data_IF_498678253892
#
_entry.id   IF_498678253892
#
_cell.length_a   1.000
_cell.length_b   1.000
_cell.length_c   1.000
_cell.angle_alpha   90.00
_cell.angle_beta   90.00
_cell.angle_gamma   90.00
#
_symmetry.space_group_name_H-M   'P 1'
#
loop_
_entity.id
_entity.type
_entity.pdbx_description
1 polymer ?
#
# COMPACT_ATOMS: atom_id res chain seq x y z
N UNK A 1 17.75 -9.63 13.17
CA UNK A 1 17.19 -9.43 12.40
C UNK A 1 17.48 -8.54 11.04
N UNK A 2 17.71 -8.89 9.87
CA UNK A 2 18.09 -7.97 8.81
C UNK A 2 16.91 -8.22 7.69
N UNK A 3 16.77 -7.31 7.25
CA UNK A 3 16.05 -7.82 6.03
C UNK A 3 16.37 -7.04 4.58
N UNK A 4 16.47 -7.77 3.37
CA UNK A 4 16.97 -6.77 1.95
C UNK A 4 15.50 -6.22 1.66
N UNK A 5 14.91 -4.79 1.27
CA UNK A 5 14.09 -4.31 0.73
C UNK A 5 14.10 -3.85 -0.60
N UNK A 6 13.47 -4.13 -1.98
CA UNK A 6 13.61 -3.62 -3.14
C UNK A 6 12.38 -3.07 -3.13
N UNK A 7 12.35 -1.39 -3.09
CA UNK A 7 11.14 -0.92 -2.89
C UNK A 7 10.30 -0.81 -4.34
N UNK A 8 9.10 -0.18 -4.50
CA UNK A 8 8.32 -0.65 -5.59
C UNK A 8 8.89 0.50 -7.00
N UNK A 9 9.42 1.87 -6.42
CA UNK A 9 9.88 3.25 -6.85
C UNK A 9 10.76 4.08 -6.09
N UNK A 10 11.30 4.95 -6.10
CA UNK A 10 12.01 6.01 -4.85
C UNK A 10 10.69 6.74 -4.61
N UNK A 11 9.68 6.94 -4.28
CA UNK A 11 8.78 7.72 -3.75
C UNK A 11 8.70 7.10 -2.24
N UNK A 12 8.29 8.60 -1.10
CA UNK A 12 9.00 7.94 -0.41
C UNK A 12 7.36 7.17 0.79
N UNK A 13 6.67 7.17 0.46
CA UNK A 13 5.93 6.03 0.70
C UNK A 13 6.42 4.42 0.49
N UNK A 14 6.86 4.26 -0.60
CA UNK A 14 7.70 2.94 -1.56
C UNK A 14 8.98 2.57 -0.79
N UNK A 15 9.47 3.81 -0.76
CA UNK A 15 11.28 3.49 -0.32
C UNK A 15 11.68 3.91 1.37
N UNK A 16 10.69 4.97 1.75
CA UNK A 16 10.72 5.50 2.93
C UNK A 16 10.54 4.59 4.40
N UNK A 17 8.77 4.42 3.99
CA UNK A 17 8.11 3.98 5.27
C UNK A 17 8.68 2.69 5.28
N UNK A 18 8.96 1.87 4.68
CA UNK A 18 9.14 0.76 4.89
C UNK A 18 10.12 0.39 5.97
N UNK A 19 11.26 1.45 5.35
CA UNK A 19 12.33 1.14 6.33
C UNK A 19 12.37 2.07 7.91
N UNK A 20 11.47 2.86 7.84
CA UNK A 20 10.95 3.42 8.80
C UNK A 20 9.99 2.14 10.20
N UNK A 21 9.37 1.68 9.32
CA UNK A 21 8.27 0.94 9.80
C UNK A 21 9.15 -0.81 10.67
N UNK A 22 10.36 -0.71 9.61
CA UNK A 22 11.49 -1.63 10.25
C UNK A 22 12.12 -1.20 11.64
N UNK A 23 12.54 0.21 11.67
CA UNK A 23 13.18 0.55 12.54
C UNK A 23 11.85 0.36 13.79
N UNK A 24 10.53 0.56 13.74
CA UNK A 24 9.60 0.72 14.28
C UNK A 24 9.49 -0.40 15.24
N UNK A 25 9.81 -1.96 14.30
CA UNK A 25 9.29 -2.96 14.84
C UNK A 25 10.95 -3.90 15.29
N UNK A 26 12.15 -3.16 15.33
CA UNK A 26 13.48 -2.58 16.04
C UNK A 26 14.17 -3.64 14.68
N UNK A 27 13.67 -4.14 13.23
CA UNK A 27 14.40 -4.95 13.12
C UNK A 27 15.41 -3.82 11.46
N UNK A 28 16.15 -4.38 11.00
CA UNK A 28 17.36 -3.37 10.03
C UNK A 28 16.90 -3.59 8.53
N UNK A 29 16.39 -2.88 8.21
CA UNK A 29 15.49 -2.69 6.61
C UNK A 29 16.61 -2.06 5.71
N UNK A 30 17.50 -2.83 4.57
CA UNK A 30 18.65 -2.23 3.80
C UNK A 30 17.65 -2.39 2.71
N UNK A 31 17.94 -1.59 1.83
CA UNK A 31 18.13 -1.43 0.72
C UNK A 31 18.63 -0.80 -0.33
N UNK A 32 18.67 -0.94 -1.57
CA UNK A 32 19.99 -0.81 -2.47
C UNK A 32 20.05 0.80 -3.24
N UNK A 33 20.90 1.41 -3.40
CA UNK A 33 20.43 2.85 -4.15
C UNK A 33 19.67 2.47 -5.54
N UNK A 34 18.42 3.19 -5.62
CA UNK A 34 17.57 3.19 -6.64
C UNK A 34 17.53 3.85 -7.05
N UNK A 35 18.31 4.43 -8.74
CA UNK A 35 17.74 5.87 -9.22
C UNK A 35 16.81 5.42 -10.39
N UNK A 36 15.57 5.97 -10.25
CA UNK A 36 14.48 5.83 -11.42
C UNK A 36 14.71 6.37 -12.79
N UNK A 37 16.00 7.15 -12.96
CA UNK A 37 16.37 7.39 -14.46
C UNK A 37 16.89 7.05 -14.59
N UNK A 38 18.11 6.29 -14.09
CA UNK A 38 18.99 5.36 -14.96
C UNK A 38 19.17 4.09 -13.90
N UNK A 39 18.18 3.11 -13.73
CA UNK A 39 18.42 1.99 -13.32
C UNK A 39 19.15 1.16 -13.44
N UNK A 40 20.26 0.47 -12.62
CA UNK A 40 21.05 -0.92 -12.57
C UNK A 40 20.33 -1.44 -11.63
N UNK A 41 19.92 -2.50 -12.99
CA UNK A 41 18.93 -4.26 -13.05
C UNK A 41 20.12 -5.24 -12.33
N UNK A 42 21.41 -4.87 -12.91
CA UNK A 42 22.58 -5.77 -12.52
C UNK A 42 22.94 -5.73 -11.51
N UNK A 43 23.25 -4.48 -10.75
CA UNK A 43 23.47 -4.30 -9.50
C UNK A 43 23.09 -4.52 -8.14
N UNK A 44 21.42 -4.44 -8.57
CA UNK A 44 20.54 -4.67 -7.64
C UNK A 44 20.29 -6.06 -8.04
N UNK A 45 20.79 -7.06 -9.10
CA UNK A 45 20.57 -8.04 -8.98
C UNK A 45 21.48 -8.85 -7.84
N UNK A 46 22.81 -8.37 -8.67
CA UNK A 46 23.77 -8.94 -7.51
C UNK A 46 23.49 -8.50 -5.77
N UNK A 47 23.08 -7.27 -5.42
CA UNK A 47 22.96 -6.75 -4.31
C UNK A 47 22.15 -8.31 -3.40
N UNK A 48 21.16 -8.42 -4.51
CA UNK A 48 19.71 -9.20 -4.00
C UNK A 48 20.44 -10.82 -4.28
N UNK A 49 21.57 -11.38 -4.96
CA UNK A 49 21.91 -12.22 -4.61
C UNK A 49 23.16 -12.19 -3.16
N UNK A 50 23.85 -11.33 -2.79
CA UNK A 50 23.99 -11.34 -1.15
C UNK A 50 23.50 -12.31 0.13
N UNK A 51 24.13 -13.13 0.41
CA UNK A 51 23.41 -13.43 1.59
C UNK A 51 23.83 -12.79 3.30
N UNK A 52 23.09 -13.02 4.16
CA UNK A 52 23.24 -12.82 5.49
C UNK A 52 21.91 -12.01 6.04
N UNK A 53 21.05 -11.68 4.90
CA UNK A 53 19.52 -11.42 5.46
C UNK A 53 18.78 -12.55 5.79
N UNK A 54 17.86 -12.48 6.40
CA UNK A 54 16.82 -13.51 6.86
C UNK A 54 15.57 -13.21 5.80
N UNK A 55 15.21 -12.44 5.53
CA UNK A 55 14.38 -12.21 4.38
C UNK A 55 14.35 -10.87 3.46
N UNK A 56 14.07 -11.12 1.78
CA UNK A 56 14.14 -10.41 1.13
C UNK A 56 12.90 -9.94 0.59
N UNK A 57 12.48 -8.97 0.55
CA UNK A 57 10.77 -8.22 -0.13
C UNK A 57 11.15 -7.46 -0.98
N UNK A 58 10.65 -8.10 -1.91
CA UNK A 58 11.34 -7.60 -3.26
C UNK A 58 9.63 -7.03 -4.65
N UNK A 59 10.13 -5.92 -4.88
CA UNK A 59 9.08 -5.36 -6.06
C UNK A 59 9.45 -5.88 -7.45
N UNK A 60 8.89 -6.58 -7.99
CA UNK A 60 9.57 -6.97 -9.47
C UNK A 60 9.53 -5.89 -10.54
N UNK A 61 8.90 -4.75 -10.00
CA UNK A 61 8.57 -3.43 -11.13
C UNK A 61 9.95 -3.15 -11.00
N UNK A 62 10.43 -2.72 -9.76
CA UNK A 62 11.54 -1.96 -10.10
C UNK A 62 12.70 -2.85 -9.92
N UNK A 63 12.85 -4.19 -10.08
CA UNK A 63 14.21 -4.77 -11.09
C UNK A 63 13.90 -5.34 -12.24
N UNK A 64 12.30 -5.30 -12.78
CA UNK A 64 12.52 -5.93 -14.23
C UNK A 64 12.40 -4.58 -14.76
N UNK A 65 12.07 -3.05 -14.25
CA UNK A 65 11.51 -1.73 -15.28
C UNK A 65 12.22 -0.78 -14.94
N UNK A 66 12.74 -0.53 -13.52
CA UNK A 66 13.62 0.38 -12.80
C UNK A 66 12.15 0.79 -11.93
N UNK A 67 11.56 0.40 -11.95
CA UNK A 67 10.14 0.96 -10.93
C UNK A 67 8.38 0.90 -11.74
N UNK A 68 7.78 1.31 -10.74
CA UNK A 68 6.15 1.50 -11.36
C UNK A 68 5.71 2.56 -13.01
N UNK A 69 6.52 3.14 -12.84
CA UNK A 69 6.22 4.30 -14.01
C UNK A 69 6.81 3.94 -15.23
N UNK A 70 7.94 2.97 -14.97
CA UNK A 70 8.64 2.76 -16.38
C UNK A 70 8.08 1.43 -16.79
N UNK A 71 7.40 0.64 -15.93
CA UNK A 71 6.52 -0.43 -15.78
C UNK A 71 5.56 -0.32 -16.96
N UNK A 72 5.16 1.22 -17.38
CA UNK A 72 3.70 1.59 -17.74
C UNK A 72 4.12 2.05 -19.37
N UNK A 73 5.59 1.73 -19.77
CA UNK A 73 6.57 2.42 -20.98
C UNK A 73 7.37 1.09 -21.81
N UNK A 74 7.42 1.69 -23.00
CA UNK A 74 7.35 0.33 -23.77
C UNK A 74 8.83 1.14 -23.67
N UNK A 75 9.82 0.08 -22.98
CA UNK A 75 11.38 0.96 -23.11
C UNK A 75 11.96 -0.25 -23.21
N UNK A 76 11.38 -1.56 -22.45
CA UNK A 76 11.89 -2.64 -22.20
C UNK A 76 11.39 -4.45 -22.80
N UNK A 77 12.06 -4.65 -23.66
CA UNK A 77 11.20 -6.47 -24.23
C UNK A 77 10.97 -7.33 -22.97
N UNK A 78 9.88 -8.04 -23.41
CA UNK A 78 9.82 -9.44 -22.54
C UNK A 78 10.86 -10.41 -21.68
N UNK A 79 11.79 -10.78 -23.24
CA UNK A 79 12.73 -11.85 -22.88
C UNK A 79 13.83 -10.56 -21.94
N UNK A 80 14.37 -9.40 -21.75
CA UNK A 80 14.87 -8.95 -21.09
C UNK A 80 14.08 -8.62 -19.48
N UNK A 81 13.01 -8.88 -19.56
CA UNK A 81 12.40 -8.76 -18.39
C UNK A 81 12.47 -10.01 -17.52
N UNK A 82 11.92 -10.89 -18.45
CA UNK A 82 12.31 -12.78 -18.15
C UNK A 82 13.50 -12.86 -17.78
N UNK A 83 14.90 -12.62 -18.05
CA UNK A 83 16.25 -13.17 -17.85
C UNK A 83 16.24 -11.82 -16.84
N UNK A 84 16.34 -10.87 -16.33
CA UNK A 84 16.42 -10.26 -15.07
C UNK A 84 15.78 -10.70 -13.87
N UNK A 85 14.85 -11.93 -13.70
CA UNK A 85 13.63 -11.96 -13.10
C UNK A 85 14.07 -13.31 -13.03
N UNK A 86 14.89 -14.24 -13.87
CA UNK A 86 15.31 -15.42 -13.78
C UNK A 86 15.78 -16.11 -12.30
N UNK A 87 16.98 -15.48 -11.68
CA UNK A 87 17.51 -15.63 -10.61
C UNK A 87 16.67 -15.56 -9.10
N UNK A 88 15.49 -15.11 -9.18
CA UNK A 88 14.88 -15.04 -8.13
C UNK A 88 14.48 -16.42 -7.36
N UNK A 89 14.57 -17.56 -8.01
CA UNK A 89 14.09 -18.86 -7.36
C UNK A 89 15.38 -19.44 -6.75
N UNK A 90 16.64 -18.98 -7.28
CA UNK A 90 17.95 -19.50 -6.71
C UNK A 90 18.01 -18.93 -5.24
N UNK A 91 17.57 -17.54 -5.06
CA UNK A 91 17.89 -16.78 -3.62
C UNK A 91 16.50 -17.43 -2.81
N UNK A 92 16.06 -18.56 -2.98
CA UNK A 92 14.77 -18.75 -1.95
C UNK A 92 15.49 -19.67 -1.25
N UNK A 93 17.04 -20.46 -1.54
CA UNK A 93 18.08 -21.19 -1.03
C UNK A 93 18.29 -20.99 0.17
N UNK A 94 18.54 -19.50 0.52
CA UNK A 94 19.44 -18.79 1.63
C UNK A 94 18.99 -17.73 2.17
N UNK A 95 17.10 -17.29 1.57
CA UNK A 95 16.44 -16.64 2.86
C UNK A 95 15.51 -16.62 2.41
N UNK A 96 14.28 -16.20 3.00
CA UNK A 96 12.70 -16.37 2.84
C UNK A 96 12.48 -14.99 1.75
N UNK A 97 11.83 -15.54 0.59
CA UNK A 97 11.87 -14.25 -0.46
C UNK A 97 9.93 -14.14 -0.22
N UNK A 98 9.80 -12.84 -0.63
CA UNK A 98 8.50 -12.33 -0.91
C UNK A 98 8.39 -11.28 -2.08
N UNK A 99 7.40 -11.51 -2.85
CA UNK A 99 7.40 -11.07 -4.32
C UNK A 99 6.31 -9.77 -4.09
N UNK A 100 6.74 -8.51 -4.83
CA UNK A 100 5.12 -8.33 -5.22
C UNK A 100 5.43 -7.48 -7.02
N UNK A 101 4.43 -7.83 -7.81
CA UNK A 101 4.58 -6.87 -8.75
C UNK A 101 2.99 -6.51 -9.23
N UNK A 102 2.66 -5.37 -9.93
CA UNK A 102 2.07 -4.69 -10.32
C UNK A 102 1.62 -5.09 -11.14
N UNK A 103 -0.37 -5.26 -11.41
CA UNK A 103 -1.30 -5.52 -12.37
C UNK A 103 -1.06 -3.90 -13.25
N UNK A 104 -0.82 -3.82 -14.34
CA UNK A 104 -0.92 -2.21 -14.79
C UNK A 104 -2.17 -2.08 -14.26
N UNK A 105 -2.15 -0.73 -14.24
CA UNK A 105 -4.23 0.37 -13.98
C UNK A 105 -4.23 0.83 -15.17
N UNK A 106 -5.44 0.68 -15.51
CA UNK A 106 -6.45 1.29 -16.61
C UNK A 106 -6.01 2.74 -17.47
N UNK A 107 -5.19 3.64 -16.80
CA UNK A 107 -4.80 4.75 -17.27
C UNK A 107 -3.47 4.82 -17.46
N UNK A 108 -3.12 5.59 -18.52
CA UNK A 108 -1.47 5.97 -18.35
C UNK A 108 -1.23 6.75 -17.20
N UNK A 109 0.09 7.08 -17.10
CA UNK A 109 0.47 7.93 -15.98
C UNK A 109 0.37 9.16 -16.61
N UNK A 110 0.01 10.35 -15.54
CA UNK A 110 -0.19 12.08 -16.16
C UNK A 110 0.96 12.46 -15.54
N UNK A 111 1.67 13.30 -16.61
CA UNK A 111 3.05 13.61 -16.64
C UNK A 111 2.56 15.33 -17.27
N UNK A 112 1.44 15.48 -18.19
CA UNK A 112 0.76 17.02 -18.62
C UNK A 112 -0.29 16.77 -18.59
N UNK A 113 -1.06 17.51 -18.88
CA UNK A 113 -2.55 18.16 -18.85
C UNK A 113 -3.35 17.44 -19.68
N UNK A 114 -2.51 17.02 -21.29
CA UNK A 114 -2.85 15.88 -21.99
C UNK A 114 -2.74 14.63 -21.93
N UNK A 115 -1.95 14.21 -21.11
CA UNK A 115 -2.10 12.66 -20.26
C UNK A 115 -3.37 12.46 -19.68
N UNK A 116 -4.17 13.82 -18.73
CA UNK A 116 -5.13 13.47 -18.00
C UNK A 116 -6.49 13.51 -19.28
N UNK A 117 -6.71 14.09 -20.29
CA UNK A 117 -7.24 14.07 -21.33
C UNK A 117 -7.40 12.42 -22.14
N UNK A 118 -6.43 12.19 -22.32
CA UNK A 118 -5.94 10.42 -22.54
C UNK A 118 -6.34 9.32 -21.65
N UNK A 119 -5.80 9.94 -20.16
CA UNK A 119 -6.26 8.39 -19.40
C UNK A 119 -8.29 8.74 -19.59
N UNK A 120 -8.59 9.85 -19.09
CA UNK A 120 -10.42 9.96 -19.24
C UNK A 120 -10.95 9.11 -20.52
N UNK A 121 -10.31 9.81 -21.52
CA UNK A 121 -10.97 8.76 -23.25
C UNK A 121 -10.98 7.50 -22.91
N UNK A 122 -9.74 6.67 -22.16
CA UNK A 122 -9.15 5.33 -22.41
C UNK A 122 -10.17 4.86 -21.22
N UNK A 123 -10.58 5.58 -19.87
CA UNK A 123 -11.51 5.05 -18.70
C UNK A 123 -12.91 4.97 -19.79
N UNK A 124 -13.36 5.90 -20.15
CA UNK A 124 -14.75 5.82 -21.41
C UNK A 124 -14.72 4.78 -22.20
N UNK A 125 -13.87 4.46 -23.24
CA UNK A 125 -13.50 3.43 -24.09
C UNK A 125 -13.58 2.08 -23.28
N UNK A 126 -12.85 1.99 -21.97
CA UNK A 126 -13.69 0.67 -21.40
C UNK A 126 -14.59 0.64 -20.91
N UNK A 127 -15.52 1.22 -20.74
CA UNK A 127 -16.89 1.68 -20.02
C UNK A 127 -17.49 1.69 -21.57
N UNK A 128 -17.36 0.85 -22.92
CA UNK A 128 -17.98 0.72 -23.76
C UNK A 128 -18.44 2.42 -24.28
N UNK A 129 -18.04 3.54 -24.37
CA UNK A 129 -18.33 4.68 -24.96
C UNK A 129 -17.66 4.51 -25.83
N UNK A 130 -17.98 5.32 -27.55
CA UNK A 130 -17.46 5.64 -28.60
C UNK A 130 -16.59 6.87 -28.17
N UNK A 131 -15.50 7.15 -28.38
CA UNK A 131 -14.47 7.80 -27.99
C UNK A 131 -13.50 7.99 -29.01
N UNK A 132 -12.95 8.58 -29.98
CA UNK A 132 -11.42 8.58 -30.48
C UNK A 132 -10.58 9.14 -30.06
N UNK A 133 -9.30 8.45 -30.13
CA UNK A 133 -8.29 8.15 -29.21
C UNK A 133 -7.43 8.53 -30.30
N UNK A 134 -6.30 8.79 -29.61
CA UNK A 134 -4.85 8.99 -30.66
C UNK A 134 -4.85 8.05 -31.44
N UNK A 135 -4.29 8.27 -32.64
CA UNK A 135 -3.68 6.82 -33.53
C UNK A 135 -2.43 6.57 -32.50
N UNK A 136 -2.57 4.91 -32.53
CA UNK A 136 -1.33 4.24 -32.21
C UNK A 136 -0.95 4.17 -30.76
N UNK A 137 -2.18 4.59 -30.12
CA UNK A 137 -1.71 4.98 -28.38
C UNK A 137 -2.64 3.42 -27.84
N UNK A 138 -3.64 3.18 -28.60
CA UNK A 138 -4.48 1.98 -27.53
C UNK A 138 -3.43 0.91 -28.39
N UNK A 139 -2.88 0.68 -29.25
CA UNK A 139 -1.83 -0.48 -29.50
C UNK A 139 -0.73 -0.40 -28.43
N UNK A 140 -0.49 0.95 -28.93
CA UNK A 140 0.95 1.06 -27.34
C UNK A 140 0.50 0.21 -26.24
N UNK A 141 -0.69 1.23 -25.52
CA UNK A 141 -1.05 0.69 -24.42
C UNK A 141 -1.14 -1.13 -24.09
N UNK A 142 -1.95 -1.45 -24.95
CA UNK A 142 -1.70 -2.96 -25.45
C UNK A 142 -0.52 -4.13 -25.43
N UNK A 143 0.44 -3.50 -26.09
CA UNK A 143 1.62 -3.97 -26.44
C UNK A 143 2.42 -3.94 -25.09
N UNK A 144 2.38 -3.39 -24.27
CA UNK A 144 2.77 -2.73 -22.59
C UNK A 144 2.35 -3.84 -21.67
N UNK A 145 0.42 -3.72 -21.90
CA UNK A 145 -0.05 -4.98 -21.27
C UNK A 145 0.55 -6.27 -21.60
N UNK A 146 0.35 -6.84 -22.11
CA UNK A 146 0.74 -7.53 -22.90
C UNK A 146 1.84 -8.72 -22.68
N UNK A 147 2.96 -7.31 -22.45
CA UNK A 147 4.63 -7.55 -22.06
C UNK A 147 4.11 -8.07 -19.90
N UNK A 148 3.84 -7.16 -19.56
CA UNK A 148 3.60 -7.48 -18.29
C UNK A 148 2.86 -8.31 -17.50
N UNK A 149 1.73 -8.78 -18.85
CA UNK A 149 0.52 -9.78 -18.23
C UNK A 149 1.98 -10.85 -18.54
N UNK A 150 2.63 -10.90 -19.44
CA UNK A 150 3.46 -12.24 -19.78
C UNK A 150 4.63 -12.43 -18.42
N UNK A 151 5.24 -11.47 -17.89
CA UNK A 151 6.00 -11.43 -16.67
C UNK A 151 5.14 -11.70 -15.53
N UNK A 152 4.00 -11.48 -15.13
CA UNK A 152 2.82 -12.26 -14.42
C UNK A 152 2.89 -13.29 -14.64
N UNK A 153 2.38 -13.94 -15.96
CA UNK A 153 2.53 -15.62 -16.23
C UNK A 153 3.89 -15.90 -15.50
N UNK A 154 4.80 -15.64 -16.05
CA UNK A 154 6.39 -16.12 -15.74
C UNK A 154 6.42 -16.15 -14.02
N UNK A 155 6.59 -15.10 -13.61
CA UNK A 155 6.80 -15.01 -12.33
C UNK A 155 5.75 -16.13 -11.33
N UNK A 156 4.36 -16.72 -11.76
CA UNK A 156 3.73 -17.77 -11.17
C UNK A 156 4.21 -19.17 -11.78
N UNK A 157 4.24 -19.01 -13.02
CA UNK A 157 5.77 -20.41 -13.27
C UNK A 157 6.56 -20.66 -12.49
N UNK A 158 7.39 -19.71 -12.07
CA UNK A 158 8.27 -19.39 -11.25
C UNK A 158 8.16 -20.17 -9.72
N UNK A 159 6.97 -19.46 -9.71
CA UNK A 159 6.67 -19.86 -7.91
C UNK A 159 5.96 -21.20 -7.95
N UNK A 160 5.59 -21.47 -8.63
CA UNK A 160 4.88 -22.98 -8.86
C UNK A 160 5.92 -24.20 -8.92
N UNK A 161 6.80 -23.77 -9.32
CA UNK A 161 8.46 -24.65 -9.67
C UNK A 161 8.78 -24.56 -8.45
N UNK A 162 9.24 -23.72 -7.93
CA UNK A 162 9.73 -23.18 -6.71
C UNK A 162 9.08 -21.96 -5.72
N UNK A 163 8.38 -22.47 -4.71
CA UNK A 163 7.69 -21.52 -3.93
C UNK A 163 8.21 -20.56 -3.37
N UNK A 164 7.92 -19.22 -3.59
CA UNK A 164 8.81 -17.55 -2.59
C UNK A 164 7.83 -17.61 -1.15
N UNK A 165 7.55 -17.35 -0.42
CA UNK A 165 7.46 -17.75 1.02
C UNK A 165 5.87 -16.71 0.82
N UNK A 166 5.42 -15.56 0.05
CA UNK A 166 4.54 -15.05 -0.24
C UNK A 166 4.24 -14.43 -1.41
N UNK A 167 3.74 -14.17 -2.51
CA UNK A 167 3.62 -13.64 -3.34
C UNK A 167 2.29 -12.69 -3.47
N UNK A 168 2.43 -11.42 -3.72
CA UNK A 168 1.70 -10.48 -4.04
C UNK A 168 1.21 -9.83 -5.65
N UNK A 169 0.43 -10.20 -6.64
CA UNK A 169 -0.05 -8.84 -7.69
C UNK A 169 -1.14 -7.85 -7.15
N UNK A 170 0.15 -6.98 -7.27
CA UNK A 170 -0.62 -5.37 -6.96
C UNK A 170 -1.92 -4.85 -7.61
N UNK A 171 -3.02 -4.31 -7.65
CA UNK A 171 -3.75 -3.73 -8.58
C UNK A 171 -3.95 -2.73 -8.45
N UNK A 172 -2.71 -1.84 -9.18
CA UNK A 172 -2.68 -0.25 -9.40
C UNK A 172 -3.66 0.47 -10.05
N UNK A 173 -4.47 1.40 -9.23
CA UNK A 173 -6.02 2.10 -9.70
C UNK A 173 -6.87 1.01 -10.13
N UNK A 174 -7.55 0.50 -9.06
CA UNK A 174 -8.38 -0.46 -9.84
C UNK A 174 -9.76 -0.27 -10.15
N UNK A 175 -10.28 -1.08 -11.31
CA UNK A 175 -11.78 -1.36 -11.37
C UNK A 175 -12.18 -2.37 -11.76
N UNK A 176 -13.77 -1.93 -11.73
CA UNK A 176 -14.14 -3.60 -11.83
C UNK A 176 -14.91 -4.47 -13.20
N UNK A 177 -13.98 -3.28 -14.01
CA UNK A 177 -13.83 -3.67 -15.61
C UNK A 177 -12.92 -3.03 -16.61
N UNK A 178 -12.44 -3.89 -17.65
CA UNK A 178 -11.45 -3.17 -18.48
C UNK A 178 -10.23 -4.08 -18.16
N UNK A 179 -9.25 -4.14 -19.03
CA UNK A 179 -8.38 -4.86 -19.38
C UNK A 179 -7.70 -5.60 -18.25
N UNK A 180 -7.58 -4.82 -16.84
CA UNK A 180 -6.94 -5.23 -15.66
C UNK A 180 -7.85 -5.80 -14.91
N UNK A 181 -8.89 -5.86 -14.91
CA UNK A 181 -10.02 -6.83 -14.70
C UNK A 181 -9.63 -8.33 -14.89
N UNK A 182 -10.03 -8.13 -16.61
CA UNK A 182 -9.91 -9.63 -17.01
C UNK A 182 -8.64 -10.27 -16.80
N UNK A 183 -7.64 -9.72 -16.67
CA UNK A 183 -5.88 -10.54 -15.89
C UNK A 183 -5.92 -10.52 -14.76
N UNK A 184 -6.51 -9.92 -14.19
CA UNK A 184 -6.83 -9.54 -12.63
C UNK A 184 -7.36 -11.50 -12.41
N UNK A 185 -8.61 -11.76 -13.08
CA UNK A 185 -9.32 -13.00 -13.50
C UNK A 185 -8.91 -14.19 -13.95
N UNK A 186 -7.45 -13.56 -14.78
CA UNK A 186 -7.03 -14.83 -15.47
C UNK A 186 -5.83 -15.24 -14.05
N UNK A 187 -5.08 -14.62 -13.67
CA UNK A 187 -4.19 -14.82 -12.67
C UNK A 187 -4.82 -15.41 -11.29
N UNK A 188 -6.12 -14.83 -10.83
CA UNK A 188 -6.43 -15.69 -9.68
C UNK A 188 -7.02 -17.11 -10.03
N UNK A 189 -7.69 -17.49 -11.29
CA UNK A 189 -7.87 -18.51 -11.65
C UNK A 189 -6.25 -19.33 -11.87
N UNK A 190 -5.24 -18.75 -12.14
CA UNK A 190 -4.07 -19.63 -12.07
C UNK A 190 -3.52 -19.38 -10.89
N UNK A 191 -3.56 -18.69 -9.81
CA UNK A 191 -2.70 -18.62 -8.42
C UNK A 191 -2.17 -20.18 -7.69
N UNK A 192 -1.26 -19.99 -7.59
CA UNK A 192 -1.59 -21.64 -6.60
C UNK A 192 0.04 -21.36 -6.11
N UNK A 193 -0.33 -21.60 -4.66
CA UNK A 193 0.99 -21.30 -4.01
C UNK A 193 0.41 -20.20 -2.46
N UNK A 194 1.20 -19.86 -1.25
CA UNK A 194 1.41 -18.67 -0.81
C UNK A 194 1.30 -17.65 -1.60
N UNK A 195 0.30 -17.08 -1.31
CA UNK A 195 0.16 -15.75 -1.97
C UNK A 195 -1.58 -14.97 -2.38
N UNK A 196 -1.40 -14.05 -2.66
CA UNK A 196 -2.92 -13.46 -3.41
C UNK A 196 -3.05 -12.19 -4.69
N UNK A 197 -4.15 -12.16 -4.97
CA UNK A 197 -4.08 -10.56 -5.45
C UNK A 197 -4.94 -9.33 -4.93
N UNK A 198 -3.91 -8.57 -4.66
CA UNK A 198 -4.38 -7.54 -3.82
C UNK A 198 -4.94 -5.94 -4.41
N UNK A 199 -5.66 -5.19 -4.11
CA UNK A 199 -5.75 -3.93 -4.40
C UNK A 199 -4.73 -2.92 -4.04
N UNK A 200 -4.55 -1.85 -4.44
CA UNK A 200 -3.36 -0.42 -4.11
C UNK A 200 -2.13 -1.58 -4.00
N UNK A 201 -0.78 -0.79 -4.72
CA UNK A 201 0.18 -0.78 -5.27
C UNK A 201 1.31 -0.54 -3.90
N UNK A 202 1.45 0.77 -3.81
CA UNK A 202 2.19 1.58 -2.83
C UNK A 202 2.48 1.09 -1.28
N UNK A 203 0.88 0.43 -0.71
CA UNK A 203 0.94 0.60 0.61
C UNK A 203 1.72 -1.19 0.33
N UNK A 204 1.93 -2.42 -0.50
CA UNK A 204 1.94 -3.27 -0.75
C UNK A 204 3.34 -4.12 -0.10
N UNK A 205 4.00 -3.19 -0.13
CA UNK A 205 5.72 -3.23 0.00
C UNK A 205 5.83 -3.47 1.62
N UNK A 206 4.88 -2.40 2.03
CA UNK A 206 4.55 -2.42 3.81
C UNK A 206 4.34 -3.57 4.41
N UNK A 207 2.96 -4.36 3.78
CA UNK A 207 2.37 -5.16 4.16
C UNK A 207 3.43 -6.35 4.06
N UNK A 208 3.62 -6.41 2.75
CA UNK A 208 4.83 -7.63 3.11
C UNK A 208 6.38 -7.89 3.68
N UNK A 209 6.52 -6.42 4.09
CA UNK A 209 7.47 -6.01 5.40
C UNK A 209 7.02 -6.78 6.38
N UNK A 210 6.11 -6.33 6.58
CA UNK A 210 5.42 -6.91 8.00
C UNK A 210 5.18 -8.29 8.18
N UNK A 211 4.49 -8.84 7.27
CA UNK A 211 4.66 -10.26 6.84
C UNK A 211 5.98 -11.00 7.22
N UNK A 212 7.41 -10.47 6.57
CA UNK A 212 8.14 -11.02 6.47
C UNK A 212 8.80 -10.93 7.97
N UNK A 213 8.44 -9.48 8.79
CA UNK A 213 8.77 -9.50 10.07
C UNK A 213 8.28 -10.74 11.18
N UNK A 214 6.64 -10.44 11.08
CA UNK A 214 5.89 -11.53 11.56
C UNK A 214 6.19 -13.28 11.37
N UNK A 215 6.87 -13.63 10.45
CA UNK A 215 6.91 -15.30 9.64
C UNK A 215 8.05 -15.27 10.37
N UNK A 216 9.55 -14.43 10.05
CA UNK A 216 10.98 -14.93 10.77
C UNK A 216 10.68 -15.09 12.24
N UNK A 217 9.71 -13.91 13.19
CA UNK A 217 9.32 -13.97 14.26
C UNK A 217 8.75 -15.24 14.92
N UNK A 218 7.91 -15.97 13.87
CA UNK A 218 6.88 -16.79 14.05
C UNK A 218 5.64 -16.54 14.63
N UNK A 219 5.75 -14.78 14.76
CA UNK A 219 4.61 -14.06 15.35
C UNK A 219 2.94 -14.21 14.93
N UNK A 220 1.97 -14.12 14.95
CA UNK A 220 0.91 -14.22 14.43
C UNK A 220 -0.43 -13.22 15.26
N UNK A 221 -0.05 -11.77 15.19
CA UNK A 221 -1.23 -10.97 15.51
C UNK A 221 -2.36 -10.86 15.55
N UNK A 222 -3.27 -10.66 16.41
CA UNK A 222 -5.27 -10.41 15.84
C UNK A 222 -5.12 -9.15 15.68
N UNK A 223 -5.83 -8.79 14.72
CA UNK A 223 -6.49 -7.52 14.49
C UNK A 223 -7.81 -7.49 14.10
N UNK A 224 -8.31 -6.14 15.28
CA UNK A 224 -10.10 -5.90 15.47
C UNK A 224 -10.35 -4.70 14.52
N UNK A 225 -10.89 -4.98 13.21
CA UNK A 225 -11.46 -3.90 12.22
C UNK A 225 -13.09 -3.49 13.02
N UNK A 226 -12.87 -2.05 12.99
CA UNK A 226 -13.66 -1.61 13.57
C UNK A 226 -14.26 -0.58 12.73
N UNK A 227 -15.40 -0.24 11.96
CA UNK A 227 -15.62 0.25 11.01
C UNK A 227 -17.11 1.39 11.17
N UNK A 228 -16.71 2.59 11.46
CA UNK A 228 -17.65 3.79 11.83
C UNK A 228 -17.71 4.91 10.10
N UNK A 229 -19.09 4.92 9.87
CA UNK A 229 -20.23 4.09 10.37
C UNK A 229 -19.84 2.36 10.02
N UNK A 230 -20.65 1.80 10.60
CA UNK A 230 -20.61 0.27 10.48
C UNK A 230 -20.84 -0.55 9.19
N UNK A 231 -21.88 0.17 8.97
CA UNK A 231 -22.64 0.35 7.39
C UNK A 231 -21.57 0.87 6.27
N UNK A 232 -20.46 1.84 6.50
CA UNK A 232 -19.24 1.66 5.28
C UNK A 232 -18.49 0.69 5.16
N UNK A 233 -18.43 -0.33 5.86
CA UNK A 233 -18.10 -1.76 5.54
C UNK A 233 -18.17 -2.42 4.30
N UNK A 234 -19.21 -1.74 3.66
CA UNK A 234 -19.74 -2.23 2.09
C UNK A 234 -20.11 -1.60 1.38
N UNK A 235 -19.35 -0.23 1.43
CA UNK A 235 -19.26 0.58 0.26
C UNK A 235 -17.69 0.02 -0.01
N UNK A 236 -17.67 0.65 -1.44
CA UNK A 236 -16.48 0.63 -2.32
C UNK A 236 -16.11 1.80 -2.62
N UNK A 237 -14.60 2.14 -1.94
CA UNK A 237 -13.93 3.47 -2.02
C UNK A 237 -13.84 3.96 -3.83
N UNK A 238 -13.40 5.00 -3.44
CA UNK A 238 -12.88 5.56 -4.56
C UNK A 238 -11.36 4.93 -4.90
N UNK A 239 -11.21 4.67 -6.19
CA UNK A 239 -10.07 3.95 -6.63
C UNK A 239 -10.07 2.16 -6.06
N UNK A 240 -11.03 1.88 -5.39
CA UNK A 240 -10.99 0.19 -5.22
C UNK A 240 -11.76 -0.21 -5.94
N UNK A 241 -11.62 -1.72 -6.23
CA UNK A 241 -12.76 -2.37 -7.00
C UNK A 241 -13.34 -3.72 -5.92
N UNK A 242 -13.46 -3.20 -4.44
CA UNK A 242 -14.03 -4.10 -3.49
C UNK A 242 -14.69 -3.39 -1.98
N UNK A 243 -15.22 -4.05 -1.53
CA UNK A 243 -15.95 -3.56 -0.17
C UNK A 243 -14.82 -3.61 0.41
N UNK A 244 -14.87 -1.76 1.23
CA UNK A 244 -13.86 -1.85 2.33
C UNK A 244 -13.56 -2.52 3.42
N UNK A 245 -14.84 -3.73 3.77
CA UNK A 245 -14.57 -4.72 4.66
C UNK A 245 -13.40 -6.23 3.84
N UNK A 246 -13.90 -6.14 2.74
CA UNK A 246 -12.71 -7.09 1.86
C UNK A 246 -11.81 -6.70 1.34
N UNK A 247 -11.77 -5.62 1.90
CA UNK A 247 -10.22 -4.82 1.21
C UNK A 247 -9.52 -4.81 2.52
N UNK A 248 -10.02 -4.40 3.62
CA UNK A 248 -9.17 -4.68 4.81
C UNK A 248 -8.95 -5.89 5.52
N UNK A 249 -9.69 -6.45 5.27
CA UNK A 249 -9.55 -7.86 5.79
C UNK A 249 -8.78 -8.55 4.70
N UNK A 250 -8.52 -8.71 3.74
CA UNK A 250 -7.00 -9.20 2.83
C UNK A 250 -6.01 -8.17 3.05
N UNK A 251 -5.49 -6.59 3.53
CA UNK A 251 -4.98 -6.32 3.97
C UNK A 251 -4.17 -7.04 5.31
N UNK A 252 -4.57 -7.28 6.24
CA UNK A 252 -4.61 -8.01 7.95
C UNK A 252 -3.84 -9.30 6.89
N UNK A 253 -4.43 -9.92 6.17
CA UNK A 253 -4.08 -11.40 5.65
C UNK A 253 -2.77 -11.30 4.97
N UNK A 254 -2.61 -10.18 3.98
CA UNK A 254 -1.42 -9.67 3.46
C UNK A 254 -0.26 -9.48 4.46
N UNK A 255 -0.94 -8.51 5.28
CA UNK A 255 0.60 -8.63 6.40
C UNK A 255 0.74 -9.84 7.18
N UNK A 256 0.09 -10.77 7.13
CA UNK A 256 0.56 -11.91 8.14
C UNK A 256 0.13 -12.12 9.37
N UNK A 257 -0.81 -11.39 9.60
CA UNK A 257 -1.92 -10.80 10.48
C UNK A 257 -3.07 -11.40 10.34
N UNK A 258 -3.96 -11.94 11.62
CA UNK A 258 -5.13 -12.67 11.21
C UNK A 258 -6.69 -11.49 12.45
N UNK A 259 -7.25 -11.82 11.27
CA UNK A 259 -8.88 -10.60 11.65
C UNK A 259 -9.39 -11.56 13.14
N UNK A 260 -10.35 -10.35 13.69
CA UNK A 260 -10.97 -10.78 15.12
C UNK A 260 -11.94 -10.52 15.90
N UNK A 261 -12.46 -10.51 16.33
CA UNK A 261 -13.76 -9.66 17.00
C UNK A 261 -12.88 -9.19 18.30
N UNK A 262 -11.26 -9.01 18.55
CA UNK A 262 -10.82 -9.03 19.34
C UNK A 262 -9.14 -8.74 19.15
N UNK A 263 -8.46 -8.06 19.31
CA UNK A 263 -7.29 -8.10 19.27
C UNK A 263 -6.07 -7.40 19.56
N UNK A 264 -4.87 -8.00 19.36
CA UNK A 264 -3.26 -7.29 19.56
C UNK A 264 -3.39 -6.02 19.12
N UNK A 265 -4.08 -5.85 17.98
CA UNK A 265 -4.05 -3.67 17.87
C UNK A 265 -5.78 -3.92 17.49
N UNK A 266 -6.31 -3.00 17.18
CA UNK A 266 -7.75 -2.22 17.07
C UNK A 266 -7.72 -0.90 15.75
N UNK A 267 -8.37 -1.66 14.68
CA UNK A 267 -8.06 -0.54 13.85
C UNK A 267 -9.44 -0.42 13.32
N UNK A 268 -9.25 1.42 13.93
CA UNK A 268 -10.52 1.89 13.62
C UNK A 268 -10.38 2.79 12.48
N UNK A 269 -11.44 2.69 11.40
CA UNK A 269 -11.43 3.18 10.03
C UNK A 269 -12.81 4.12 9.60
N UNK A 270 -12.60 4.99 10.10
CA UNK A 270 -13.01 6.37 9.58
C UNK A 270 -13.78 5.88 8.22
N UNK A 271 -14.96 5.15 7.65
CA UNK A 271 -15.33 5.20 6.38
C UNK A 271 -16.44 6.04 6.07
N UNK A 272 -16.65 6.41 5.08
CA UNK A 272 -17.72 7.38 3.95
C UNK A 272 -19.27 7.10 4.38
N UNK A 273 -19.47 8.62 4.36
CA UNK A 273 -21.08 8.36 4.75
C UNK A 273 -21.30 8.06 3.08
N UNK A 274 -22.30 7.09 2.77
CA UNK A 274 -22.84 6.67 1.24
C UNK A 274 -21.22 6.65 0.67
N UNK A 275 -21.42 6.98 -0.59
CA UNK A 275 -20.13 7.44 -1.63
C UNK A 275 -18.91 8.18 -1.31
N UNK A 276 -18.03 7.92 -1.39
CA UNK A 276 -16.64 8.34 -0.73
C UNK A 276 -16.24 9.71 -1.84
N UNK A 277 -16.58 10.58 -0.94
CA UNK A 277 -15.93 11.58 -1.49
C UNK A 277 -14.29 12.65 -1.68
N UNK A 278 -13.57 13.57 -2.30
CA UNK A 278 -12.54 13.81 -2.43
C UNK A 278 -12.36 14.84 -1.13
N UNK A 279 -11.25 14.68 -0.52
CA UNK A 279 -10.92 15.73 0.65
C UNK A 279 -11.11 17.15 0.61
N UNK A 280 -11.40 17.78 -0.85
CA UNK A 280 -11.17 18.89 -1.17
C UNK A 280 -12.82 19.47 -0.73
N UNK A 281 -13.80 18.43 -0.87
CA UNK A 281 -15.34 18.33 -0.93
C UNK A 281 -15.66 17.78 0.61
N UNK A 282 -15.21 18.44 1.58
CA UNK A 282 -15.02 17.58 2.75
C UNK A 282 -16.92 18.18 3.27
N UNK A 283 -17.80 17.34 3.68
CA UNK A 283 -18.99 17.77 4.36
C UNK A 283 -18.87 18.09 5.60
N UNK A 284 -19.66 19.21 6.06
CA UNK A 284 -19.75 19.29 7.43
C UNK A 284 -21.14 19.19 8.38
N UNK A 285 -21.56 18.05 8.98
CA UNK A 285 -22.60 18.33 9.38
C UNK A 285 -23.16 17.56 10.92
N UNK A 286 -24.22 17.46 11.62
CA UNK A 286 -24.06 16.85 12.64
C UNK A 286 -23.99 15.02 12.69
N UNK A 287 -24.15 14.81 11.28
CA UNK A 287 -24.16 13.08 11.62
C UNK A 287 -22.53 12.58 11.12
N UNK A 288 -21.50 13.89 10.83
CA UNK A 288 -20.43 13.68 10.34
C UNK A 288 -19.75 13.93 11.46
N UNK A 289 -20.05 14.90 12.49
CA UNK A 289 -19.45 15.03 13.78
C UNK A 289 -19.67 13.96 14.72
N UNK A 290 -21.09 13.76 14.89
CA UNK A 290 -21.57 12.77 15.73
C UNK A 290 -20.38 11.12 15.18
N UNK A 291 -20.52 10.78 14.04
CA UNK A 291 -19.36 9.92 13.56
C UNK A 291 -17.74 10.13 14.14
N UNK A 292 -17.64 11.50 14.21
CA UNK A 292 -15.84 11.64 14.49
C UNK A 292 -16.05 11.37 15.92
N UNK A 293 -16.94 12.00 16.74
CA UNK A 293 -17.23 11.94 18.18
C UNK A 293 -16.71 10.25 18.58
N UNK A 294 -17.81 9.59 18.20
CA UNK A 294 -17.97 7.83 18.50
C UNK A 294 -16.87 7.48 18.01
N UNK A 295 -15.92 7.44 16.76
CA UNK A 295 -14.26 7.21 16.88
C UNK A 295 -13.61 7.89 17.92
N UNK A 296 -13.73 8.91 18.02
CA UNK A 296 -12.83 9.69 19.12
C UNK A 296 -12.81 9.06 20.50
N UNK A 297 -13.80 9.04 20.46
CA UNK A 297 -14.69 8.00 22.37
C UNK A 297 -14.03 6.83 21.70
N UNK A 298 -14.35 6.06 20.91
CA UNK A 298 -13.81 4.43 21.27
C UNK A 298 -12.68 4.74 21.09
N UNK A 299 -11.53 5.06 20.30
CA UNK A 299 -9.91 5.44 20.70
C UNK A 299 -9.43 5.71 21.79
N UNK A 300 -10.57 6.59 22.55
CA UNK A 300 -9.95 7.19 23.98
C UNK A 300 -10.30 5.82 25.04
N UNK A 301 -11.45 5.42 24.72
CA UNK A 301 -11.69 4.06 25.83
C UNK A 301 -10.99 3.31 25.66
N UNK A 302 -10.26 2.79 24.18
CA UNK A 302 -9.74 1.15 24.24
C UNK A 302 -7.94 1.85 24.31
N UNK A 303 -7.22 2.92 24.48
CA UNK A 303 -6.38 3.61 25.35
C UNK A 303 -6.23 3.64 26.11
N UNK A 304 -7.15 4.19 26.70
CA UNK A 304 -7.47 3.89 28.42
C UNK A 304 -7.35 2.72 29.25
N UNK A 305 -8.04 1.57 28.71
CA UNK A 305 -7.71 -0.05 28.73
C UNK A 305 -6.45 -0.30 28.24
N UNK A 306 -5.23 0.19 27.96
CA UNK A 306 -4.45 -0.14 27.54
C UNK A 306 -4.40 -1.05 26.48
N UNK A 307 -5.21 -1.03 25.59
CA UNK A 307 -5.09 -1.60 24.15
C UNK A 307 -4.50 -0.43 23.12
N UNK A 308 -4.00 -1.42 21.96
CA UNK A 308 -3.69 -0.45 20.46
C UNK A 308 -4.48 -0.10 19.99
N UNK A 309 -4.63 1.31 19.65
CA UNK A 309 -5.71 1.56 18.62
C UNK A 309 -5.05 2.12 17.62
N UNK A 310 -5.16 1.88 16.08
CA UNK A 310 -4.60 2.33 15.09
C UNK A 310 -5.95 3.16 14.80
N UNK A 311 -5.46 4.35 13.69
CA UNK A 311 -6.76 4.79 12.76
C UNK A 311 -6.69 4.49 11.44
N UNK A 312 -7.37 4.40 10.45
CA UNK A 312 -7.21 4.11 9.03
C UNK A 312 -8.35 5.39 8.80
N UNK A 313 -8.17 6.55 8.33
CA UNK A 313 -8.97 7.56 8.11
C UNK A 313 -9.23 7.91 6.66
N UNK A 314 -10.72 7.08 6.01
CA UNK A 314 -10.63 7.02 4.67
C UNK A 314 -12.16 7.82 4.47
N UNK A 315 -12.60 8.49 5.08
CA UNK A 315 -14.31 9.19 4.95
C UNK A 315 -14.41 9.74 3.49
N UNK A 316 -12.69 10.53 3.20
CA UNK A 316 -12.62 11.04 2.16
C UNK A 316 -11.34 10.50 1.31
N UNK A 317 -10.74 10.62 0.55
CA UNK A 317 -10.13 10.18 -0.58
C UNK A 317 -9.06 11.48 -0.78
N UNK A 318 -7.76 11.00 -0.80
CA UNK A 318 -6.62 12.27 -1.12
C UNK A 318 -6.90 13.20 0.51
N UNK A 319 -7.07 12.94 1.19
CA UNK A 319 -6.39 13.67 2.46
C UNK A 319 -7.14 13.46 3.63
N UNK A 320 -7.49 13.67 5.09
CA UNK A 320 -7.63 13.31 6.09
C UNK A 320 -9.13 14.14 6.53
N UNK A 321 -10.22 13.95 7.21
CA UNK A 321 -10.94 14.68 7.44
C UNK A 321 -10.87 15.31 8.42
N UNK A 322 -11.04 16.62 8.56
CA UNK A 322 -11.13 17.82 9.34
C UNK A 322 -11.60 17.96 10.33
N UNK A 323 -12.86 16.93 10.65
CA UNK A 323 -13.66 17.14 11.75
C UNK A 323 -13.06 16.29 12.94
N UNK A 324 -12.35 14.88 12.21
CA UNK A 324 -11.93 14.19 13.12
C UNK A 324 -10.62 14.01 13.42
N UNK A 325 -9.75 15.05 12.80
CA UNK A 325 -8.55 14.98 13.11
C UNK A 325 -8.47 16.20 14.58
N UNK A 326 -9.41 17.56 14.66
CA UNK A 326 -10.10 18.15 15.11
C UNK A 326 -10.18 17.54 16.63
N UNK A 327 -11.14 16.57 16.34
CA UNK A 327 -11.57 15.35 17.78
C UNK A 327 -11.01 15.13 18.42
N UNK A 328 -9.92 13.90 17.57
CA UNK A 328 -8.89 13.15 18.00
C UNK A 328 -7.51 14.30 18.92
N UNK A 329 -7.46 15.48 18.16
CA UNK A 329 -6.75 16.35 19.30
C UNK A 329 -6.89 16.91 20.30
N UNK A 330 -8.67 17.39 20.86
CA UNK A 330 -9.06 17.69 21.31
C UNK A 330 -9.35 16.26 23.05
N UNK A 331 -9.39 14.93 22.43
CA UNK A 331 -10.17 13.97 23.59
C UNK A 331 -8.96 12.61 23.16
N UNK A 332 -8.30 12.30 22.84
CA UNK A 332 -7.06 11.59 22.28
C UNK A 332 -5.74 11.92 22.33
N UNK A 333 -5.07 11.27 23.67
CA UNK A 333 -3.22 11.90 23.55
C UNK A 333 -2.59 11.27 22.27
N UNK A 334 -2.33 12.21 20.77
CA UNK A 334 -2.74 11.40 19.66
C UNK A 334 -1.33 10.54 19.85
N UNK A 335 -0.21 10.88 20.92
CA UNK A 335 1.47 10.12 20.58
C UNK A 335 1.34 8.90 20.96
N UNK A 336 -0.02 8.25 22.04
CA UNK A 336 -0.88 7.30 22.42
C UNK A 336 -1.11 6.34 21.32
N UNK A 337 -1.57 6.94 19.93
CA UNK A 337 -2.18 6.10 18.73
C UNK A 337 -1.12 4.64 18.49
N UNK A 338 -1.55 3.90 18.13
CA UNK A 338 -0.55 2.65 17.72
C UNK A 338 -0.47 3.19 15.89
N UNK A 339 -0.86 4.20 15.50
CA UNK A 339 -0.58 4.54 13.62
C UNK A 339 -1.52 5.45 13.69
N UNK A 340 -1.61 6.34 13.05
CA UNK A 340 -2.82 7.26 12.11
C UNK A 340 -2.23 6.90 10.20
N UNK A 341 -3.22 6.67 9.60
CA UNK A 341 -3.12 7.37 7.85
C UNK A 341 -4.19 7.52 7.46
N UNK A 342 -3.95 9.03 5.74
CA UNK A 342 -5.25 9.25 5.79
C UNK A 342 -4.82 10.21 4.21
N UNK A 343 -4.10 9.02 3.92
CA UNK A 343 -3.19 9.74 2.43
C UNK A 343 -3.94 9.03 1.00
N UNK A 344 -4.23 9.62 -0.11
CA UNK A 344 -4.43 9.40 -1.05
C UNK A 344 -5.13 8.57 -1.54
N UNK A 345 -5.20 6.98 -1.37
CA UNK A 345 -6.85 5.88 -1.51
C UNK A 345 -6.84 5.39 -0.18
N UNK A 346 -7.94 4.49 -0.09
CA UNK A 346 -8.30 3.87 1.04
C UNK A 346 -7.23 2.61 0.99
N UNK A 347 -6.93 1.98 0.13
CA UNK A 347 -5.67 1.33 0.29
C UNK A 347 -4.66 1.61 0.88
N UNK A 348 -3.96 2.42 0.63
CA UNK A 348 -2.77 3.66 1.22
C UNK A 348 -3.21 3.49 1.97
N UNK A 349 -4.34 3.94 2.92
CA UNK A 349 -4.27 4.71 4.36
C UNK A 349 -4.76 3.71 5.01
N UNK A 350 -5.51 2.61 4.98
CA UNK A 350 -5.38 1.31 5.68
C UNK A 350 -4.05 0.13 5.87
N UNK A 351 -4.07 0.57 4.76
CA UNK A 351 -2.59 -0.63 4.79
C UNK A 351 -1.14 0.06 5.07
N UNK A 352 -1.29 1.56 5.24
CA UNK A 352 0.05 2.13 6.29
C UNK A 352 -0.36 2.42 7.63
N UNK A 353 -1.82 2.36 8.01
CA UNK A 353 -2.32 2.32 9.52
C UNK A 353 -1.77 0.77 9.61
N UNK A 354 -2.74 0.52 9.28
CA UNK A 354 -2.10 -1.73 9.66
C UNK A 354 -0.71 -2.02 9.72
N UNK A 355 0.24 -1.78 8.86
CA UNK A 355 1.92 -1.91 8.92
C UNK A 355 1.97 -1.11 10.08
N UNK A 356 2.03 0.14 9.89
CA UNK A 356 2.46 0.80 11.53
C UNK A 356 2.29 -0.29 12.57
N UNK A 357 0.74 -0.20 12.76
CA UNK A 357 -0.14 -0.16 13.89
C UNK A 357 0.87 -1.37 14.41
N UNK A 358 0.91 -2.67 13.66
CA UNK A 358 1.77 -3.84 13.72
C UNK A 358 3.09 -4.12 13.98
N UNK A 359 4.00 -2.96 13.28
CA UNK A 359 5.27 -2.71 13.49
C UNK A 359 5.11 -1.95 15.14
N UNK A 360 4.25 -1.16 15.44
CA UNK A 360 4.32 -0.55 16.69
C UNK A 360 4.00 -1.96 18.48
N UNK A 361 3.16 -3.03 18.02
CA UNK A 361 3.27 -4.09 18.69
C UNK A 361 4.36 -4.74 18.63
N UNK A 362 5.32 -4.96 17.29
CA UNK A 362 6.27 -5.75 17.36
C UNK A 362 7.32 -4.96 18.30
N UNK A 363 7.55 -3.46 18.03
CA UNK A 363 8.30 -2.73 19.11
C UNK A 363 8.18 -2.50 20.32
N UNK A 364 6.45 -2.86 20.81
CA UNK A 364 6.31 -2.46 22.06
C UNK A 364 7.18 -3.78 23.14
N UNK A 365 7.25 -4.70 22.27
CA UNK A 365 7.64 -6.30 22.61
C UNK A 365 8.87 -6.35 22.76
N UNK A 366 9.88 -5.58 22.13
CA UNK A 366 11.24 -5.20 22.31
C UNK A 366 11.58 -5.28 23.99
N UNK A 367 13.04 -5.77 24.35
CA UNK A 367 13.16 -5.67 25.61
C UNK A 367 13.87 -4.71 25.80
N UNK A 368 14.16 -3.70 27.29
CA UNK A 368 14.20 -2.42 27.21
C UNK A 368 16.01 -2.51 27.02
N UNK A 369 16.06 -1.41 26.23
CA UNK A 369 17.36 -0.95 25.99
C UNK A 369 17.11 0.11 24.82
N UNK A 370 18.90 0.52 24.29
CA UNK A 370 18.57 1.60 22.56
C UNK A 370 17.46 0.57 21.87
N UNK A 371 18.13 -0.35 21.51
CA UNK A 371 16.41 -0.23 20.47
C UNK A 371 15.38 -0.25 20.94
N UNK A 372 14.80 -0.30 21.88
CA UNK A 372 13.23 -0.13 22.18
C UNK A 372 13.23 1.44 22.06
N UNK A 373 13.88 2.07 22.55
CA UNK A 373 14.08 3.84 22.46
C UNK A 373 14.49 4.23 20.94
N UNK A 374 15.12 3.37 20.08
CA UNK A 374 14.99 4.37 19.25
C UNK A 374 14.00 3.63 18.25
N UNK A 375 13.13 2.35 18.54
CA UNK A 375 11.64 1.84 17.79
C UNK A 375 10.45 2.80 18.40
N UNK A 376 10.46 3.27 19.58
CA UNK A 376 9.80 4.52 20.26
C UNK A 376 9.91 5.53 19.26
N UNK A 377 10.94 5.99 18.90
CA UNK A 377 11.72 7.14 18.56
C UNK A 377 10.79 7.46 17.38
N UNK A 378 11.21 6.44 16.47
CA UNK A 378 10.84 6.09 14.47
C UNK A 378 9.30 5.93 14.61
N UNK A 379 8.67 5.35 15.88
CA UNK A 379 7.13 5.31 15.68
C UNK A 379 6.61 6.72 15.92
N UNK A 380 7.43 7.44 17.21
CA UNK A 380 6.60 9.16 17.02
C UNK A 380 6.87 9.69 16.69
N UNK A 381 8.28 9.96 15.35
CA UNK A 381 8.14 10.66 14.28
C UNK A 381 7.33 10.13 12.75
N UNK A 382 7.05 8.76 12.95
CA UNK A 382 6.22 8.32 12.12
C UNK A 382 4.99 8.81 12.21
N UNK A 383 4.22 8.06 13.10
CA UNK A 383 3.06 9.10 13.63
C UNK A 383 3.03 10.46 13.48
N UNK A 384 3.59 11.28 13.74
CA UNK A 384 3.60 13.21 13.56
C UNK A 384 3.74 13.28 12.25
N UNK A 385 4.46 12.70 11.73
CA UNK A 385 4.71 12.85 9.67
C UNK A 385 3.09 12.28 9.44
N UNK A 386 2.39 10.98 9.95
CA UNK A 386 1.27 11.17 9.29
C UNK A 386 0.11 12.25 9.49
N UNK A 387 0.21 12.62 10.90
CA UNK A 387 -0.73 14.18 10.66
C UNK A 387 -0.07 15.32 9.91
N UNK A 388 1.12 15.34 9.99
CA UNK A 388 1.38 16.72 8.74
C UNK A 388 1.21 16.70 7.79
N UNK A 389 1.56 15.48 7.42
CA UNK A 389 1.57 15.02 6.03
C UNK A 389 0.04 15.05 5.51
N UNK A 390 -0.62 14.05 6.05
CA UNK A 390 -1.84 13.57 5.37
C UNK A 390 -2.95 14.67 5.82
N UNK A 391 -2.90 15.31 7.48
CA UNK A 391 -3.83 16.15 7.57
C UNK A 391 -3.45 17.68 7.35
N UNK A 392 -2.59 18.50 8.14
CA UNK A 392 -1.93 19.61 8.01
C UNK A 392 -2.00 20.15 6.13
N UNK A 393 -0.98 19.36 5.64
CA UNK A 393 -0.56 19.23 4.14
C UNK A 393 -1.57 19.36 3.26
N UNK A 394 -1.88 17.77 3.37
CA UNK A 394 -3.21 17.02 2.20
C UNK A 394 -4.56 17.99 2.46
N UNK A 395 -5.01 18.32 3.77
CA UNK A 395 -6.23 18.47 3.67
C UNK A 395 -6.53 20.41 4.00
N UNK A 396 -5.36 21.32 4.18
CA UNK A 396 -5.21 22.39 4.71
C UNK A 396 -4.54 22.87 3.56
N UNK A 397 -3.34 22.69 4.16
CA UNK A 397 -2.45 23.60 3.14
C UNK A 397 -2.43 23.46 1.66
N UNK A 398 -2.34 22.32 1.01
CA UNK A 398 -2.24 22.18 -0.54
C UNK A 398 -3.37 22.51 -1.11
N UNK A 399 -4.83 22.47 -0.86
CA UNK A 399 -6.14 23.25 -1.38
C UNK A 399 -5.58 24.66 -1.40
N UNK A 400 -5.61 25.46 -0.14
CA UNK A 400 -5.09 26.77 0.05
C UNK A 400 -4.18 27.41 -1.27
N UNK A 401 -3.07 26.54 -1.22
CA UNK A 401 -1.83 26.30 -2.38
C UNK A 401 -2.56 26.97 -3.62
N UNK A 402 -3.19 25.41 -3.98
CA UNK A 402 -3.64 25.40 -5.22
C UNK A 402 -5.15 26.50 -5.80
N UNK A 403 -5.67 27.00 -4.48
CA UNK A 403 -6.48 28.25 -5.08
C UNK A 403 -6.03 29.50 -5.28
N UNK A 404 -4.75 29.54 -4.66
CA UNK A 404 -3.77 30.56 -4.54
C UNK A 404 -3.16 31.14 -6.24
N UNK A 405 -2.74 29.72 -6.72
CA UNK A 405 -2.22 29.57 -8.37
C UNK A 405 -3.12 29.30 -9.07
N UNK A 406 -3.76 29.03 -9.22
CA UNK A 406 -5.52 29.31 -10.13
C UNK A 406 -5.96 30.54 -10.25
N UNK A 407 -5.57 31.62 -9.62
CA UNK A 407 -6.10 32.78 -9.60
C UNK A 407 -4.73 33.65 -10.17
#
# INVERSE_FOLDING_TARGET
>A
MKIAYLPLDDRPCTSRFPRRLGAIAGVAVESPAVDPYNPDSEGVRLWLLGEGEHAKVISVDMLAYGGLVPSREILTPFEECADTISFLPEITETSSVYLFHSIMRLSPTIRSPGDGELAESLRRHWQGEKVELPPGCLERYLAIRKRNFALNCEILRQHRRKPYSYLIFCSDDTAPYGPAAAERKELEKSFEGPGMILPGADETGMLLLTRAILDERACRFKVCPLFFPDDSRRVITKYEDRTLEDLVGRQIEASGAVAGKDGDLYLLVSGPLGSQKEALFQERGPETQALCASLAEKARTLLGAGKLAAIADVRYANGADKELVSRLREEVPLHTLASYAAWNTTGNSTGTALAHGLCRRLGLSLPPGPLRTRAERSHREFLMERFMDDWAYQSIVRPEINDLLQK
#
